data_IF_745610357828
#
_entry.id   IF_745610357828
#
_cell.length_a   1.000
_cell.length_b   1.000
_cell.length_c   1.000
_cell.angle_alpha   90.00
_cell.angle_beta   90.00
_cell.angle_gamma   90.00
#
_symmetry.space_group_name_H-M   'P 1'
#
loop_
_entity.id
_entity.type
_entity.pdbx_description
1 polymer ?
#
# COMPACT_ATOMS: atom_id res chain seq x y z
N UNK A 1 -14.91 -31.91 10.92
CA UNK A 1 -15.03 -33.52 11.46
C UNK A 1 -14.42 -34.40 10.15
N UNK A 2 -13.90 -34.41 9.29
CA UNK A 2 -13.26 -35.52 8.11
C UNK A 2 -11.73 -35.07 8.28
N UNK A 3 -11.57 -34.20 7.66
CA UNK A 3 -9.99 -33.82 8.08
C UNK A 3 -9.26 -33.91 9.39
N UNK A 4 -10.01 -33.73 10.37
CA UNK A 4 -9.32 -33.96 11.66
C UNK A 4 -9.17 -35.74 11.84
N UNK A 5 -9.86 -36.54 11.10
CA UNK A 5 -9.93 -37.79 11.49
C UNK A 5 -8.93 -38.44 10.46
N UNK A 6 -8.65 -38.06 9.22
CA UNK A 6 -7.86 -38.20 8.16
C UNK A 6 -6.09 -37.85 8.65
N UNK A 7 -6.50 -36.58 9.25
CA UNK A 7 -5.10 -35.90 9.49
C UNK A 7 -5.49 -35.38 11.02
N UNK A 8 -4.84 -35.64 11.70
CA UNK A 8 -4.77 -35.33 13.37
C UNK A 8 -3.98 -34.59 14.12
N UNK A 9 -2.81 -34.28 12.67
CA UNK A 9 -1.42 -33.43 13.31
C UNK A 9 -1.66 -32.05 12.74
N UNK A 10 -2.15 -32.00 11.83
CA UNK A 10 -2.88 -29.90 11.13
C UNK A 10 -3.35 -29.64 11.61
N UNK A 11 -3.28 -28.11 12.33
CA UNK A 11 -4.35 -27.21 12.98
C UNK A 11 -4.77 -27.19 11.60
N UNK A 12 -6.55 -26.73 11.56
CA UNK A 12 -7.92 -26.58 10.45
C UNK A 12 -8.37 -25.01 10.85
N UNK A 13 -8.16 -24.15 10.24
CA UNK A 13 -7.98 -22.64 10.10
C UNK A 13 -9.32 -22.68 9.35
N UNK A 14 -10.20 -22.17 9.75
CA UNK A 14 -11.16 -20.82 8.85
C UNK A 14 -10.76 -19.57 8.48
N UNK A 15 -10.20 -19.45 7.17
CA UNK A 15 -10.25 -17.73 7.16
C UNK A 15 -11.34 -17.03 6.56
N UNK A 16 -11.40 -16.04 7.21
CA UNK A 16 -12.56 -14.68 7.07
C UNK A 16 -11.97 -13.27 6.39
N UNK A 17 -12.28 -13.05 5.41
CA UNK A 17 -12.81 -11.93 5.24
C UNK A 17 -13.23 -10.64 5.94
N UNK A 18 -12.30 -10.37 6.70
CA UNK A 18 -12.61 -8.74 8.28
C UNK A 18 -13.56 -10.31 8.93
N UNK A 19 -13.46 -9.63 10.44
CA UNK A 19 -14.39 -10.01 11.27
C UNK A 19 -15.53 -10.02 11.54
N UNK A 20 -16.11 -8.30 11.05
CA UNK A 20 -17.33 -7.91 11.33
C UNK A 20 -18.11 -7.95 12.77
N UNK A 21 -19.35 -8.22 12.93
CA UNK A 21 -20.13 -8.04 14.31
C UNK A 21 -20.21 -9.22 14.64
N UNK A 22 -19.84 -10.53 14.30
CA UNK A 22 -20.94 -11.78 14.92
C UNK A 22 -19.95 -13.46 14.20
N UNK A 23 -18.70 -13.03 13.29
CA UNK A 23 -18.30 -13.98 12.47
C UNK A 23 -17.66 -14.94 13.28
N UNK A 24 -17.24 -14.08 14.47
CA UNK A 24 -16.01 -15.26 15.27
C UNK A 24 -16.93 -16.10 16.19
N UNK A 25 -17.74 -15.47 16.76
CA UNK A 25 -18.65 -16.02 17.95
C UNK A 25 -19.72 -17.36 16.82
N UNK A 26 -19.72 -17.15 15.85
CA UNK A 26 -20.80 -18.19 15.00
C UNK A 26 -19.57 -18.75 14.72
N UNK A 27 -18.23 -18.80 14.00
CA UNK A 27 -17.27 -20.18 14.13
C UNK A 27 -17.67 -21.05 15.38
N UNK A 28 -16.83 -20.26 16.09
CA UNK A 28 -17.16 -20.88 17.21
C UNK A 28 -18.11 -21.75 17.89
N UNK A 29 -19.20 -21.18 17.51
CA UNK A 29 -20.37 -22.18 18.52
C UNK A 29 -20.96 -23.10 17.55
N UNK A 30 -21.08 -22.62 15.96
CA UNK A 30 -21.31 -23.72 15.05
C UNK A 30 -20.03 -24.64 14.14
N UNK A 31 -18.93 -24.36 14.35
CA UNK A 31 -17.96 -25.01 13.77
C UNK A 31 -16.92 -25.08 14.88
N UNK A 32 -16.95 -26.24 15.69
CA UNK A 32 -16.18 -27.33 17.06
C UNK A 32 -15.34 -27.51 16.69
N UNK A 33 -14.74 -28.14 15.36
CA UNK A 33 -13.69 -28.63 14.45
C UNK A 33 -12.81 -27.59 14.17
N UNK A 34 -12.95 -26.84 14.03
CA UNK A 34 -12.31 -25.40 13.76
C UNK A 34 -11.21 -25.01 15.01
N UNK A 35 -10.07 -25.20 14.64
CA UNK A 35 -9.20 -25.04 15.78
C UNK A 35 -8.65 -23.26 15.80
N UNK A 36 -8.65 -22.70 14.81
CA UNK A 36 -7.98 -21.30 15.12
C UNK A 36 -9.06 -20.66 13.71
N UNK A 37 -9.58 -19.35 13.43
CA UNK A 37 -9.92 -18.42 12.89
C UNK A 37 -8.55 -17.62 12.25
N UNK A 38 -8.72 -17.77 10.78
CA UNK A 38 -8.03 -16.83 10.10
C UNK A 38 -8.06 -15.22 9.77
N UNK A 39 -7.57 -14.72 9.69
CA UNK A 39 -8.42 -13.14 9.76
C UNK A 39 -7.86 -12.53 8.32
N UNK A 40 -8.33 -11.81 7.60
CA UNK A 40 -7.55 -10.93 6.67
C UNK A 40 -8.46 -9.57 6.90
N UNK A 41 -7.33 -8.75 7.32
CA UNK A 41 -7.75 -7.28 7.94
C UNK A 41 -6.66 -6.35 7.50
N UNK A 42 -7.28 -5.38 7.07
CA UNK A 42 -6.22 -4.12 6.36
C UNK A 42 -6.17 -3.06 7.25
N UNK A 43 -7.17 -1.65 6.93
CA UNK A 43 -7.19 -0.37 7.10
C UNK A 43 -7.84 -1.05 8.90
N UNK A 44 -8.31 -2.21 9.21
CA UNK A 44 -9.31 -2.13 10.62
C UNK A 44 -7.90 -3.22 11.21
N UNK A 45 -7.16 -3.58 10.76
CA UNK A 45 -6.34 -4.68 12.09
C UNK A 45 -6.13 -4.31 13.20
N UNK A 46 -5.84 -2.71 13.22
CA UNK A 46 -5.39 -2.13 14.87
C UNK A 46 -7.02 -2.57 15.67
N UNK A 47 -8.18 -2.74 15.53
CA UNK A 47 -9.04 -3.25 16.64
C UNK A 47 -9.44 -4.43 16.61
N UNK A 48 -8.89 -5.55 15.35
CA UNK A 48 -8.86 -7.04 15.57
C UNK A 48 -9.11 -7.49 17.25
N UNK A 49 -8.28 -7.55 17.64
CA UNK A 49 -8.20 -7.92 19.35
C UNK A 49 -9.38 -7.41 20.53
N UNK A 50 -9.56 -6.01 20.04
CA UNK A 50 -10.90 -5.60 20.65
C UNK A 50 -12.24 -6.06 20.36
N UNK A 51 -12.69 -6.11 19.12
CA UNK A 51 -13.26 -6.61 18.24
C UNK A 51 -13.87 -8.35 18.60
N UNK A 52 -12.71 -9.18 18.49
CA UNK A 52 -12.79 -10.43 19.02
C UNK A 52 -13.34 -10.92 20.26
N UNK A 53 -12.78 -9.92 21.17
CA UNK A 53 -13.12 -10.40 22.53
C UNK A 53 -14.41 -9.21 22.45
N UNK A 54 -14.81 -8.56 21.84
CA UNK A 54 -16.26 -7.97 21.90
C UNK A 54 -17.29 -8.92 21.63
N UNK A 55 -17.08 -9.56 20.10
CA UNK A 55 -17.57 -10.74 19.70
C UNK A 55 -17.60 -12.22 21.25
N UNK A 56 -17.17 -12.02 21.99
CA UNK A 56 -16.99 -12.95 23.23
C UNK A 56 -15.76 -14.34 22.43
N UNK A 57 -14.92 -14.15 21.58
CA UNK A 57 -14.46 -15.23 20.72
C UNK A 57 -13.30 -15.34 22.05
N UNK A 58 -13.05 -16.54 21.93
CA UNK A 58 -11.98 -17.29 23.07
C UNK A 58 -11.21 -18.44 22.37
N UNK A 59 -10.79 -18.30 21.27
CA UNK A 59 -10.39 -19.52 20.71
C UNK A 59 -9.26 -19.12 19.83
N UNK A 60 -8.01 -19.41 19.65
CA UNK A 60 -6.35 -18.95 18.75
C UNK A 60 -6.99 -18.37 17.24
N UNK A 61 -6.36 -17.56 17.19
CA UNK A 61 -6.25 -16.46 15.60
C UNK A 61 -5.14 -16.39 14.97
N UNK A 62 -5.01 -15.82 13.70
CA UNK A 62 -4.09 -15.48 12.80
C UNK A 62 -4.13 -14.91 11.97
N UNK A 63 -4.04 -13.45 12.02
CA UNK A 63 -3.43 -12.27 10.70
C UNK A 63 -3.43 -13.13 9.41
N UNK A 64 -4.09 -13.93 8.70
CA UNK A 64 -3.78 -14.40 7.55
C UNK A 64 -3.44 -13.64 6.38
N UNK A 65 -4.20 -12.12 6.17
CA UNK A 65 -3.40 -11.60 5.14
C UNK A 65 -3.29 -10.11 5.55
N UNK A 66 -2.45 -9.29 5.89
CA UNK A 66 -2.76 -7.80 6.49
C UNK A 66 -1.67 -7.03 5.45
N UNK A 67 -1.46 -5.70 5.27
CA UNK A 67 -0.72 -4.67 4.50
C UNK A 67 -0.54 -3.66 5.06
N UNK A 68 -0.92 -2.68 3.84
CA UNK A 68 -1.39 -1.37 3.58
C UNK A 68 -2.82 -1.15 3.78
N UNK A 69 -3.20 0.12 4.12
CA UNK A 69 -4.66 0.77 3.83
C UNK A 69 -5.39 0.43 2.59
N UNK A 70 -6.35 -0.28 1.88
CA UNK A 70 -6.93 -0.42 1.34
C UNK A 70 -7.38 0.57 0.21
N UNK A 71 -7.39 0.52 -1.11
CA UNK A 71 -7.39 1.80 -1.87
C UNK A 71 -9.11 2.27 -1.74
N UNK A 72 -9.76 1.33 -1.35
CA UNK A 72 -11.17 1.83 -0.94
C UNK A 72 -11.35 2.70 0.55
N UNK A 73 -10.28 2.36 0.92
CA UNK A 73 -10.44 3.13 2.34
C UNK A 73 -9.19 4.29 2.54
N UNK A 74 -8.97 4.66 1.49
CA UNK A 74 -8.32 6.08 0.97
C UNK A 74 -9.07 6.82 0.93
N UNK A 75 -8.91 7.95 1.08
CA UNK A 75 -9.69 9.36 0.61
C UNK A 75 -9.67 9.39 -0.87
N UNK A 76 -10.19 10.44 -1.70
CA UNK A 76 -10.25 10.18 -2.90
C UNK A 76 -9.73 11.66 -3.56
N UNK A 77 -9.57 11.92 -4.72
CA UNK A 77 -9.45 13.40 -5.19
C UNK A 77 -11.08 13.69 -5.87
N UNK A 78 -11.20 15.18 -6.02
CA UNK A 78 -12.49 15.42 -6.50
C UNK A 78 -12.98 14.54 -7.69
N UNK A 79 -12.42 13.89 -8.54
CA UNK A 79 -12.01 12.91 -9.77
C UNK A 79 -12.12 10.87 -9.63
N UNK A 80 -12.44 11.12 -8.31
CA UNK A 80 -12.30 9.93 -7.55
C UNK A 80 -11.14 9.13 -7.60
N UNK A 81 -10.03 9.73 -8.05
CA UNK A 81 -8.67 9.03 -7.98
C UNK A 81 -8.41 8.96 -6.09
N UNK A 82 -8.10 7.80 -5.91
CA UNK A 82 -7.61 7.38 -4.60
C UNK A 82 -6.20 7.88 -4.15
N UNK A 83 -6.00 8.50 -3.03
CA UNK A 83 -4.48 8.53 -2.80
C UNK A 83 -4.14 7.51 -2.03
N UNK A 84 -2.86 7.54 -2.64
CA UNK A 84 -1.31 6.24 -2.26
C UNK A 84 -0.93 6.94 -1.66
N UNK A 85 -0.63 5.93 -0.26
CA UNK A 85 0.53 6.41 0.73
C UNK A 85 1.41 6.35 -0.25
N UNK A 86 2.47 6.84 0.71
CA UNK A 86 4.16 6.66 -0.12
C UNK A 86 4.63 5.61 0.92
N UNK A 87 5.69 4.97 0.28
CA UNK A 87 6.51 3.42 0.49
C UNK A 87 6.88 3.93 2.03
N UNK A 88 7.30 5.16 2.35
CA UNK A 88 7.11 4.91 4.29
C UNK A 88 5.75 5.81 5.00
N UNK A 89 5.04 5.93 4.22
CA UNK A 89 3.67 6.05 5.12
C UNK A 89 3.76 4.76 4.99
N UNK A 90 3.54 3.84 4.05
CA UNK A 90 3.21 2.22 4.58
C UNK A 90 4.08 1.41 5.41
N UNK A 91 5.23 1.91 5.39
CA UNK A 91 5.73 1.30 6.18
C UNK A 91 5.85 1.65 7.87
N UNK A 92 5.23 2.85 7.63
CA UNK A 92 4.76 3.38 9.52
C UNK A 92 3.56 2.87 9.83
N UNK A 93 2.43 2.03 8.44
CA UNK A 93 1.43 1.76 8.92
C UNK A 93 1.39 0.39 9.20
N UNK A 94 2.23 -0.52 8.72
CA UNK A 94 2.35 -1.59 8.87
C UNK A 94 3.09 -2.03 10.51
N UNK A 95 4.37 -0.71 10.73
CA UNK A 95 5.04 -0.80 11.58
C UNK A 95 3.16 -0.71 13.35
N UNK A 96 2.67 0.08 12.44
CA UNK A 96 1.67 0.57 13.77
C UNK A 96 0.73 -1.05 14.05
N UNK A 97 0.34 -0.68 12.66
CA UNK A 97 -1.18 -1.76 12.88
C UNK A 97 -0.35 -3.66 13.71
N UNK A 98 0.82 -3.67 13.24
CA UNK A 98 1.57 -4.83 13.96
C UNK A 98 1.95 -4.51 15.45
N UNK A 99 2.29 -3.57 15.76
CA UNK A 99 2.58 -3.59 17.31
C UNK A 99 1.78 -3.23 18.07
N UNK A 100 0.39 -2.64 17.54
CA UNK A 100 -1.12 -2.50 18.29
C UNK A 100 -1.49 -4.07 18.14
N UNK A 101 -1.85 -4.87 17.00
CA UNK A 101 -3.14 -6.01 17.19
C UNK A 101 -1.79 -7.30 17.08
N UNK A 102 -0.81 -7.22 16.48
CA UNK A 102 -0.15 -8.48 16.74
C UNK A 102 1.34 -8.68 17.95
N UNK A 103 1.90 -8.08 17.43
CA UNK A 103 2.97 -8.50 18.66
C UNK A 103 2.27 -8.40 20.03
N UNK A 104 1.45 -7.56 20.73
CA UNK A 104 1.22 -7.61 22.01
C UNK A 104 0.20 -8.83 22.35
N UNK A 105 0.02 -9.75 21.22
CA UNK A 105 -1.08 -10.92 21.19
C UNK A 105 -0.51 -11.88 20.86
N UNK A 106 0.51 -12.24 20.33
CA UNK A 106 2.08 -13.12 19.77
C UNK A 106 1.81 -14.28 21.07
N UNK A 107 1.49 -15.56 21.22
CA UNK A 107 2.11 -15.87 21.80
C UNK A 107 0.72 -16.39 22.96
N UNK A 108 0.10 -15.30 22.98
CA UNK A 108 -1.33 -15.72 23.58
C UNK A 108 -2.58 -16.21 22.68
N UNK A 109 -3.39 -15.53 22.19
CA UNK A 109 -4.59 -15.78 21.40
C UNK A 109 -4.12 -16.10 19.82
N UNK A 110 -3.19 -15.12 19.94
CA UNK A 110 -2.60 -14.74 18.56
C UNK A 110 -1.23 -15.38 17.93
N UNK A 111 -1.97 -16.38 16.62
CA UNK A 111 -0.67 -17.26 16.48
C UNK A 111 0.36 -16.74 15.53
N UNK A 112 0.29 -15.78 14.89
CA UNK A 112 1.15 -15.32 13.57
C UNK A 112 0.53 -14.56 12.52
N UNK A 113 1.20 -14.18 12.13
CA UNK A 113 0.39 -13.47 10.87
C UNK A 113 1.03 -12.96 9.58
N UNK A 114 0.19 -12.91 8.68
CA UNK A 114 0.60 -13.24 6.93
C UNK A 114 1.04 -11.81 6.34
N UNK A 115 1.99 -11.09 6.32
CA UNK A 115 1.93 -9.81 5.59
C UNK A 115 1.75 -10.24 3.82
N UNK A 116 1.15 -8.79 3.41
CA UNK A 116 0.85 -9.15 1.88
C UNK A 116 1.06 -7.49 1.41
N UNK A 117 1.44 -7.46 -0.06
CA UNK A 117 1.60 -8.83 -0.64
C UNK A 117 3.25 -8.72 -1.33
N UNK A 118 3.72 -9.96 -0.33
CA UNK A 118 5.04 -10.46 -0.63
C UNK A 118 5.18 -10.63 -2.02
N UNK A 119 5.94 -9.52 -2.56
CA UNK A 119 6.28 -9.74 -4.21
C UNK A 119 5.31 -7.95 -4.61
N UNK A 120 5.36 -7.69 -6.35
CA UNK A 120 4.63 -7.13 -6.79
C UNK A 120 3.66 -7.91 -7.74
N UNK A 121 2.48 -6.68 -7.83
CA UNK A 121 1.07 -7.00 -8.41
C UNK A 121 0.49 -5.99 -8.78
N UNK A 122 -0.07 -5.59 -10.40
CA UNK A 122 -0.55 -4.60 -10.50
C UNK A 122 -2.25 -4.60 -9.77
N UNK A 123 -2.26 -4.02 -8.57
CA UNK A 123 -3.67 -3.68 -8.32
C UNK A 123 -4.07 -2.47 -7.96
N UNK A 124 -4.70 -1.64 -8.20
CA UNK A 124 -5.50 -0.19 -8.93
C UNK A 124 -3.92 0.65 -8.70
N UNK A 125 -2.83 0.12 -8.29
CA UNK A 125 -1.36 0.69 -8.54
C UNK A 125 -0.58 -0.31 -9.03
N UNK A 126 0.72 -0.27 -9.78
CA UNK A 126 1.81 -1.16 -9.73
C UNK A 126 2.26 -0.78 -8.24
N UNK A 127 2.19 0.28 -6.88
CA UNK A 127 3.17 0.25 -5.91
C UNK A 127 2.21 -0.28 -4.81
N UNK A 128 0.77 -0.27 -5.14
CA UNK A 128 -0.21 -0.11 -3.63
C UNK A 128 0.44 -0.98 -2.72
N UNK A 129 0.00 -2.30 -2.92
CA UNK A 129 0.04 -3.48 -2.38
C UNK A 129 1.54 -4.40 -2.03
N UNK A 130 1.86 -4.16 -3.31
CA UNK A 130 3.46 -4.78 -3.73
C UNK A 130 4.45 -4.52 -2.58
N UNK A 131 5.18 -5.73 -1.38
CA UNK A 131 5.98 -4.79 -0.89
C UNK A 131 7.52 -5.29 -1.82
N UNK A 132 7.95 -5.25 -2.73
CA UNK A 132 9.10 -5.43 -3.77
C UNK A 132 8.25 -4.41 -4.78
N UNK A 133 9.15 -3.84 -5.42
CA UNK A 133 9.09 -3.25 -6.82
C UNK A 133 9.15 -4.21 -7.99
N UNK A 134 8.53 -4.26 -9.13
CA UNK A 134 8.38 -5.56 -10.47
C UNK A 134 9.97 -5.93 -10.56
N UNK A 135 10.85 -5.00 -10.61
CA UNK A 135 12.18 -4.92 -10.90
C UNK A 135 12.63 -6.01 -9.50
N UNK A 136 11.87 -6.08 -8.75
CA UNK A 136 12.74 -7.02 -7.33
C UNK A 136 13.75 -6.57 -5.65
N UNK A 137 13.70 -4.81 -6.27
CA UNK A 137 14.02 -4.55 -5.28
C UNK A 137 12.67 -4.23 -3.49
N UNK A 138 13.64 -4.50 -2.77
CA UNK A 138 12.92 -4.09 -1.62
C UNK A 138 12.18 -2.82 -1.33
N UNK A 139 11.69 -2.40 -0.80
CA UNK A 139 10.56 -1.33 0.32
C UNK A 139 10.98 -1.29 1.52
N UNK A 140 11.32 -0.03 2.01
CA UNK A 140 11.25 -0.11 3.52
C UNK A 140 9.95 -0.99 4.24
N UNK A 141 9.23 -0.95 4.16
CA UNK A 141 8.15 -2.19 4.18
C UNK A 141 8.70 -3.44 5.00
N UNK A 142 9.55 -4.10 3.99
CA UNK A 142 10.81 -5.48 4.15
C UNK A 142 11.42 -4.97 4.96
N UNK A 143 12.33 -4.11 5.66
CA UNK A 143 13.16 -3.62 6.63
C UNK A 143 12.00 -3.66 8.17
N UNK A 144 11.02 -3.12 8.03
CA UNK A 144 10.01 -3.06 8.89
C UNK A 144 9.52 -4.12 9.50
N UNK A 145 9.05 -5.04 8.44
CA UNK A 145 8.57 -6.51 8.77
C UNK A 145 9.64 -7.12 9.45
N UNK A 146 11.10 -7.19 8.56
CA UNK A 146 12.71 -7.62 9.44
C UNK A 146 12.64 -7.76 10.66
N UNK A 147 12.58 -6.36 11.00
CA UNK A 147 12.70 -5.71 12.65
C UNK A 147 12.01 -6.69 13.77
N UNK A 148 10.85 -6.12 12.81
CA UNK A 148 9.53 -6.77 13.80
C UNK A 148 9.71 -8.24 13.93
N UNK A 149 9.95 -9.30 13.19
CA UNK A 149 10.23 -10.58 13.21
C UNK A 149 11.80 -10.78 13.68
N UNK A 150 12.75 -10.20 13.66
CA UNK A 150 13.81 -10.71 13.97
C UNK A 150 14.28 -10.34 15.50
N UNK A 151 13.83 -8.73 15.69
CA UNK A 151 14.17 -7.88 16.66
C UNK A 151 15.79 -7.35 16.39
N UNK A 152 16.27 -6.86 15.60
CA UNK A 152 17.34 -7.07 14.92
C UNK A 152 17.06 -5.25 13.74
N UNK A 153 17.88 -4.37 13.89
CA UNK A 153 18.24 -3.55 12.76
C UNK A 153 18.46 -3.67 11.45
N UNK A 154 17.94 -3.97 10.70
CA UNK A 154 18.17 -3.96 9.31
C UNK A 154 19.91 -2.97 8.75
N UNK A 155 20.96 -3.95 8.52
CA UNK A 155 22.08 -3.43 8.38
C UNK A 155 22.48 -2.68 6.95
N UNK A 156 21.41 -2.52 6.38
CA UNK A 156 21.47 -1.47 5.00
C UNK A 156 19.46 -1.37 4.69
N UNK A 157 19.22 -0.20 5.16
CA UNK A 157 17.44 0.10 5.21
C UNK A 157 17.82 0.88 3.43
N UNK A 158 16.21 0.58 3.25
CA UNK A 158 15.83 1.02 2.10
C UNK A 158 15.63 2.57 2.32
N UNK A 159 15.96 3.47 1.26
CA UNK A 159 15.04 4.98 1.29
C UNK A 159 14.08 5.14 1.39
N UNK A 160 13.98 6.54 2.03
CA UNK A 160 12.32 7.04 2.99
C UNK A 160 11.88 8.01 2.00
N UNK A 161 10.58 7.66 1.33
CA UNK A 161 10.29 8.91 0.94
C UNK A 161 9.31 9.35 1.73
N UNK A 162 8.47 10.54 1.84
CA UNK A 162 7.44 10.84 2.51
C UNK A 162 6.28 11.26 1.67
N UNK A 163 6.51 11.95 0.29
CA UNK A 163 5.25 12.70 -0.23
C UNK A 163 6.06 13.31 -1.63
N UNK A 164 5.24 13.42 -2.54
CA UNK A 164 5.65 14.35 -3.27
C UNK A 164 4.75 15.49 -3.67
N UNK A 165 6.02 16.70 -3.81
CA UNK A 165 5.39 18.32 -3.86
C UNK A 165 5.16 18.76 -5.14
N UNK A 166 4.58 19.75 -5.59
CA UNK A 166 4.08 20.34 -6.70
C UNK A 166 4.56 21.99 -5.95
N UNK A 167 5.61 22.42 -6.50
CA UNK A 167 6.41 23.58 -6.06
C UNK A 167 5.74 25.07 -7.15
N UNK A 168 4.78 24.59 -8.18
CA UNK A 168 4.31 25.82 -8.77
C UNK A 168 3.01 25.41 -9.11
N UNK A 169 2.35 24.94 -7.70
CA UNK A 169 0.89 24.99 -7.67
C UNK A 169 -0.09 25.82 -8.04
N UNK A 170 -0.49 26.10 -9.21
CA UNK A 170 -1.40 26.67 -9.50
C UNK A 170 -2.90 26.50 -9.09
N UNK A 171 -3.57 27.25 -8.53
CA UNK A 171 -5.21 27.20 -7.53
C UNK A 171 -6.09 26.93 -8.84
N UNK A 172 -6.04 27.41 -10.24
CA UNK A 172 -6.60 27.25 -11.55
C UNK A 172 -6.54 25.97 -12.19
N UNK A 173 -5.26 25.46 -11.90
CA UNK A 173 -5.50 23.87 -11.97
C UNK A 173 -3.76 23.44 -13.09
N UNK A 174 -3.58 22.46 -13.53
CA UNK A 174 -2.71 22.06 -13.88
C UNK A 174 -3.03 22.22 -15.65
N UNK A 175 -2.33 22.61 -16.69
CA UNK A 175 -2.70 22.46 -17.72
C UNK A 175 -2.22 21.71 -18.92
N UNK A 176 -2.72 21.67 -20.41
CA UNK A 176 -1.95 20.22 -20.63
C UNK A 176 -1.19 21.03 -21.14
N UNK A 177 -0.17 20.45 -21.72
CA UNK A 177 1.14 20.46 -22.14
C UNK A 177 2.05 21.80 -21.47
N UNK A 178 1.80 22.21 -20.69
CA UNK A 178 2.53 22.87 -19.51
C UNK A 178 3.86 22.28 -18.77
N UNK A 179 4.57 22.37 -18.17
CA UNK A 179 5.93 22.07 -17.05
C UNK A 179 5.08 22.03 -15.81
N UNK A 180 5.31 21.10 -14.71
CA UNK A 180 4.88 21.58 -13.45
C UNK A 180 6.19 20.75 -12.64
N UNK A 181 6.66 22.01 -11.59
CA UNK A 181 7.65 21.61 -11.22
C UNK A 181 7.14 20.80 -9.94
N UNK A 182 8.05 19.99 -9.93
CA UNK A 182 7.70 19.03 -8.76
C UNK A 182 9.15 18.13 -7.67
N UNK A 183 8.67 18.00 -6.97
CA UNK A 183 9.65 17.64 -5.78
C UNK A 183 9.28 16.22 -4.90
N UNK A 184 10.40 15.44 -4.73
CA UNK A 184 10.56 14.14 -4.10
C UNK A 184 11.01 14.49 -2.57
N UNK A 185 10.22 14.34 -1.53
CA UNK A 185 10.48 14.73 -0.07
C UNK A 185 11.51 13.17 0.37
N UNK A 186 12.28 13.14 0.51
CA UNK A 186 13.18 11.65 0.60
C UNK A 186 14.44 11.94 1.70
N UNK A 187 14.55 11.07 2.39
CA UNK A 187 16.13 10.57 2.58
C UNK A 187 16.35 9.18 2.53
N UNK A 188 17.75 9.23 2.77
CA UNK A 188 18.42 7.68 2.69
C UNK A 188 19.33 7.54 4.19
N UNK A 189 18.67 6.48 4.61
CA UNK A 189 19.62 6.01 6.28
C UNK A 189 21.02 5.76 6.54
N UNK A 190 21.41 5.46 5.35
CA UNK A 190 22.71 4.70 5.63
C UNK A 190 23.73 5.69 4.84
N UNK A 191 23.25 6.64 4.24
CA UNK A 191 24.34 7.62 3.49
C UNK A 191 24.41 7.69 1.67
N UNK A 192 23.53 6.32 1.31
CA UNK A 192 24.38 5.84 -0.41
C UNK A 192 23.44 6.98 -1.15
N UNK A 193 23.59 6.81 -2.26
CA UNK A 193 23.62 7.80 -3.52
C UNK A 193 22.26 7.18 -3.70
N UNK A 194 21.27 9.06 -3.45
CA UNK A 194 20.11 8.71 -4.20
C UNK A 194 19.55 8.50 -5.92
N UNK A 195 19.54 7.69 -6.46
CA UNK A 195 18.45 7.90 -8.14
C UNK A 195 17.33 7.98 -8.01
N UNK A 196 16.62 9.30 -8.47
CA UNK A 196 15.31 9.44 -8.71
C UNK A 196 15.24 9.04 -9.91
N UNK A 197 13.98 8.85 -9.88
CA UNK A 197 13.17 8.71 -11.98
C UNK A 197 11.48 8.76 -11.74
N UNK A 198 11.29 9.43 -12.62
CA UNK A 198 9.81 9.92 -12.51
C UNK A 198 9.37 9.59 -13.86
N UNK A 199 8.18 9.31 -13.76
CA UNK A 199 7.15 9.16 -15.10
C UNK A 199 5.46 9.40 -14.72
N UNK A 200 4.80 9.24 -15.47
CA UNK A 200 3.48 10.04 -15.46
C UNK A 200 2.49 8.81 -16.39
N UNK A 201 1.64 8.03 -15.88
CA UNK A 201 0.64 7.24 -16.16
C UNK A 201 -0.51 7.97 -16.24
N UNK A 202 -1.99 7.39 -17.08
CA UNK A 202 -2.92 7.88 -17.03
C UNK A 202 -3.21 7.20 -15.58
N UNK A 203 -4.46 8.26 -14.94
CA UNK A 203 -5.55 7.23 -14.29
C UNK A 203 -6.19 6.15 -14.35
N UNK A 204 -6.07 5.07 -13.31
CA UNK A 204 -6.47 4.02 -13.81
C UNK A 204 -8.28 3.91 -13.57
N UNK A 205 -8.88 3.44 -14.68
CA UNK A 205 -10.22 3.42 -14.16
C UNK A 205 -11.08 2.36 -14.14
N UNK A 206 -9.90 1.06 -13.76
CA UNK A 206 -10.48 -0.07 -13.46
C UNK A 206 -11.39 -0.14 -12.29
N UNK A 207 -12.30 -0.84 -12.03
CA UNK A 207 -13.44 -1.27 -10.65
C UNK A 207 -12.90 -2.60 -10.37
N UNK A 208 -11.79 -3.37 -9.92
CA UNK A 208 -11.76 -4.43 -9.69
C UNK A 208 -12.09 -4.69 -8.76
N UNK A 209 -12.42 -6.41 -8.10
CA UNK A 209 -12.75 -6.51 -6.73
C UNK A 209 -11.78 -7.75 -6.49
N UNK A 210 -11.72 -7.89 -5.04
CA UNK A 210 -11.14 -9.04 -4.64
C UNK A 210 -9.75 -9.30 -5.07
N UNK A 211 -8.49 -8.83 -5.47
CA UNK A 211 -7.90 -9.23 -6.13
C UNK A 211 -7.36 -9.33 -7.86
N UNK A 212 -8.91 -9.63 -8.18
CA UNK A 212 -8.68 -9.92 -9.66
C UNK A 212 -7.25 -8.56 -10.75
N UNK A 213 -7.45 -9.55 -11.63
CA UNK A 213 -5.92 -9.41 -12.51
C UNK A 213 -6.25 -8.01 -13.35
N UNK A 214 -5.23 -6.92 -12.87
CA UNK A 214 -5.50 -5.84 -13.01
C UNK A 214 -4.00 -5.57 -14.75
N UNK A 215 -4.63 -4.99 -15.76
CA UNK A 215 -3.20 -5.07 -16.60
C UNK A 215 -2.88 -3.38 -16.02
N UNK A 216 -1.77 -3.28 -16.49
CA UNK A 216 -0.68 -2.24 -16.21
C UNK A 216 -1.12 -1.37 -17.47
N UNK A 217 -0.75 -0.19 -16.94
CA UNK A 217 -1.48 0.96 -17.97
C UNK A 217 0.29 1.68 -18.49
N UNK A 218 0.19 1.87 -19.43
CA UNK A 218 1.49 2.17 -20.34
C UNK A 218 1.99 3.47 -20.16
N UNK A 219 3.36 3.75 -19.72
CA UNK A 219 3.21 5.58 -19.22
C UNK A 219 3.40 6.44 -20.31
N UNK A 220 2.56 7.24 -20.51
CA UNK A 220 2.11 8.50 -21.27
C UNK A 220 4.31 8.93 -21.54
N UNK A 221 4.63 9.04 -22.91
CA UNK A 221 5.73 9.84 -23.35
C UNK A 221 5.52 11.72 -22.99
N UNK A 222 6.21 11.97 -21.99
CA UNK A 222 6.23 12.84 -21.68
C UNK A 222 7.74 13.96 -21.11
N UNK A 223 8.36 14.86 -21.67
CA UNK A 223 9.29 15.52 -21.26
C UNK A 223 9.44 15.74 -19.37
N UNK A 224 10.79 14.87 -19.36
CA UNK A 224 11.02 14.89 -18.16
C UNK A 224 12.54 15.44 -17.90
N UNK A 225 12.63 16.73 -17.02
CA UNK A 225 13.93 17.16 -16.84
C UNK A 225 14.06 17.59 -15.71
N UNK A 226 15.92 16.81 -15.51
CA UNK A 226 16.36 17.06 -13.84
C UNK A 226 16.03 18.64 -13.73
N UNK A 227 15.95 18.82 -12.09
CA UNK A 227 15.90 20.00 -11.41
C UNK A 227 16.26 19.82 -10.15
N UNK A 228 17.56 19.53 -10.02
CA UNK A 228 18.24 19.08 -8.70
C UNK A 228 18.38 17.72 -8.47
N UNK A 229 18.57 17.24 -7.45
CA UNK A 229 18.78 15.66 -7.14
C UNK A 229 17.59 15.10 -6.97
N UNK A 230 16.45 15.64 -6.36
CA UNK A 230 15.08 15.30 -6.18
C UNK A 230 14.53 15.34 -6.30
N UNK A 231 13.88 16.73 -7.88
CA UNK A 231 13.41 17.54 -8.35
C UNK A 231 13.07 17.13 -9.72
N UNK A 232 12.13 17.42 -10.56
CA UNK A 232 11.92 17.30 -11.90
C UNK A 232 11.11 19.10 -12.23
N UNK A 233 11.24 19.08 -13.56
CA UNK A 233 10.13 19.64 -14.03
C UNK A 233 9.77 18.66 -15.34
N UNK A 234 8.16 18.33 -15.25
CA UNK A 234 7.37 17.32 -16.09
C UNK A 234 6.22 18.39 -16.99
N UNK A 235 6.31 18.21 -18.38
CA UNK A 235 5.46 18.54 -19.40
C UNK A 235 4.89 17.76 -19.11
N UNK A 236 3.53 18.41 -19.04
CA UNK A 236 2.24 17.22 -19.06
C UNK A 236 1.60 16.54 -20.12
N UNK A 237 0.72 15.73 -20.34
CA UNK A 237 0.27 14.93 -21.95
C UNK A 237 -1.12 16.67 -22.21
N UNK A 238 -0.57 16.67 -23.55
CA UNK A 238 -1.51 17.58 -24.62
C UNK A 238 -3.25 17.24 -24.38
N UNK A 239 -3.57 15.72 -24.22
CA UNK A 239 -4.80 15.21 -23.71
C UNK A 239 -5.20 15.48 -22.37
N UNK A 240 -6.65 16.43 -21.90
CA UNK A 240 -7.04 16.75 -20.77
C UNK A 240 -7.52 15.29 -20.29
N UNK A 241 -7.10 14.86 -18.98
CA UNK A 241 -7.42 14.40 -18.22
C UNK A 241 -6.91 13.81 -16.70
N UNK A 242 -7.03 12.51 -16.28
CA UNK A 242 -6.50 12.07 -14.87
C UNK A 242 -5.39 11.56 -15.20
N UNK A 243 -4.47 12.14 -14.99
CA UNK A 243 -2.94 11.39 -14.55
C UNK A 243 -2.71 11.06 -13.09
N UNK A 244 -1.54 10.66 -13.00
CA UNK A 244 -0.47 10.39 -12.02
C UNK A 244 0.93 10.29 -11.91
N UNK A 245 1.57 11.04 -11.12
CA UNK A 245 3.03 11.07 -11.59
C UNK A 245 3.33 10.43 -10.16
N UNK A 246 4.36 9.67 -10.45
CA UNK A 246 5.47 8.65 -9.94
C UNK A 246 6.70 9.26 -9.70
N UNK A 247 6.99 9.05 -8.37
CA UNK A 247 8.71 8.72 -8.42
C UNK A 247 8.79 7.54 -7.58
N UNK A 248 10.33 6.58 -8.20
CA UNK A 248 10.65 5.77 -7.37
C UNK A 248 12.17 6.65 -7.16
N UNK A 249 12.59 6.50 -5.98
CA UNK A 249 13.91 6.74 -5.17
C UNK A 249 14.45 5.03 -4.97
N UNK A 250 16.23 5.06 -5.55
CA UNK A 250 16.69 3.73 -5.48
C UNK A 250 17.88 4.28 -4.75
N UNK A 251 18.54 3.52 -3.75
CA UNK A 251 19.79 3.17 -3.12
C UNK A 251 21.07 2.60 -4.16
N UNK A 252 20.58 1.98 -5.05
CA UNK A 252 21.98 1.04 -5.53
C UNK A 252 21.88 -0.18 -5.28
N UNK A 253 21.66 -0.18 -3.98
CA UNK A 253 22.12 -1.58 -3.04
C UNK A 253 20.87 -2.43 -3.60
N UNK A 254 19.91 -2.25 -4.16
CA UNK A 254 18.54 -3.18 -4.66
C UNK A 254 17.36 -3.04 -3.97
N UNK A 255 17.43 -1.56 -3.06
CA UNK A 255 15.95 -1.05 -2.39
C UNK A 255 15.81 0.25 -2.64
N UNK A 256 14.32 0.50 -2.84
CA UNK A 256 13.35 1.35 -3.20
C UNK A 256 12.38 2.34 -2.45
N UNK A 257 11.74 3.39 -3.11
CA UNK A 257 11.07 4.06 -2.21
C UNK A 257 10.15 4.80 -3.10
N UNK A 258 8.84 4.84 -3.40
CA UNK A 258 8.34 5.13 -3.71
C UNK A 258 7.08 6.14 -3.54
N UNK A 259 6.86 7.11 -4.51
CA UNK A 259 5.68 7.76 -3.97
C UNK A 259 4.67 8.49 -5.29
N UNK A 260 3.42 9.22 -5.75
CA UNK A 260 2.90 9.48 -6.62
C UNK A 260 1.70 10.76 -6.04
N UNK A 261 1.45 11.07 -6.98
CA UNK A 261 0.61 12.68 -6.90
C UNK A 261 -0.80 11.89 -7.77
N UNK A 262 -1.51 12.09 -7.56
CA UNK A 262 -2.75 12.23 -8.79
C UNK A 262 -2.69 13.47 -9.36
N UNK A 263 -3.10 13.90 -10.64
CA UNK A 263 -3.07 14.94 -11.42
C UNK A 263 -4.66 15.11 -11.95
N UNK A 264 -5.23 16.04 -12.30
CA UNK A 264 -6.32 16.65 -13.46
C UNK A 264 -5.27 17.78 -14.30
N UNK A 265 -5.38 16.96 -15.76
CA UNK A 265 -4.94 18.15 -16.79
C UNK A 265 -5.64 18.69 -17.39
N UNK A 266 -6.46 20.11 -17.29
CA UNK A 266 -7.47 20.40 -17.84
C UNK A 266 -6.77 21.09 -19.60
N UNK A 267 -7.45 21.78 -20.22
CA UNK A 267 -7.55 22.46 -21.13
C UNK A 267 -7.18 23.75 -20.86
N UNK A 268 -6.52 24.64 -21.16
CA UNK A 268 -6.31 26.06 -21.01
C UNK A 268 -7.58 27.01 -21.51
N UNK A 269 -7.66 26.40 -22.63
CA UNK A 269 -9.13 27.21 -23.39
C UNK A 269 -10.59 26.46 -23.40
N UNK A 270 -10.21 25.77 -22.33
CA UNK A 270 -12.11 25.12 -21.69
C UNK A 270 -12.37 26.68 -20.85
N UNK A 271 -13.42 26.95 -21.73
CA UNK A 271 -14.06 28.20 -20.90
C UNK A 271 -14.65 26.95 -19.53
N UNK A 272 -14.59 27.75 -18.53
CA UNK A 272 -15.74 27.17 -17.22
C UNK A 272 -16.75 27.09 -17.78
N UNK A 273 -17.37 25.96 -17.39
CA UNK A 273 -18.92 25.40 -17.64
C UNK A 273 -19.99 25.82 -16.07
N UNK A 274 -20.37 27.34 -16.88
CA UNK A 274 -21.24 27.28 -16.53
C UNK A 274 -22.89 26.90 -16.10
N UNK A 275 -22.54 25.86 -14.96
CA UNK A 275 -23.73 25.19 -13.98
C UNK A 275 -23.80 25.46 -12.79
#
# INVERSE_FOLDING_TARGET
AIVRRLDPHHPRMAIIAEIGDDKAIRIQNECPDIDLIGINSYGGLASVPERLAGQGYDGAWAVTEYGVVGHWEMGKTPWGAPYEQSSSGKADFIREVYTQAISPNLGQDCLGSFAFLWGHKQEKTATWYGLLLESGETTERVDVLSELWTGEQVSNGAPRVERIEMLDANPSGVYASEPVRVQVIASEPDGDAMLVAWHVLPESDVQSMGGDFERRLDAVDVAIEADGDLGAMITLPGEPGAYRIFVTVRDGHGHAATANLPVYVVDRDAEPSSD
#
